data_IF_723905881926
#
_entry.id   IF_723905881926
#
_cell.length_a   1.000
_cell.length_b   1.000
_cell.length_c   1.000
_cell.angle_alpha   90.00
_cell.angle_beta   90.00
_cell.angle_gamma   90.00
#
_symmetry.space_group_name_H-M   'P 1'
#
loop_
_entity.id
_entity.type
_entity.pdbx_description
1 polymer ?
#
# COMPACT_ATOMS: atom_id res chain seq x y z
N UNK A 1 57.95 -25.73 12.68
CA UNK A 1 57.40 -24.84 13.78
C UNK A 1 56.57 -23.60 12.58
N UNK A 2 55.44 -24.27 11.66
CA UNK A 2 54.89 -23.13 11.25
C UNK A 2 53.79 -23.53 9.94
N UNK A 3 53.07 -24.30 10.38
CA UNK A 3 52.18 -25.25 9.84
C UNK A 3 50.62 -24.93 10.55
N UNK A 4 51.23 -25.06 12.48
CA UNK A 4 50.17 -25.28 13.15
C UNK A 4 49.26 -24.04 13.37
N UNK A 5 48.92 -22.57 12.77
CA UNK A 5 48.57 -21.29 12.93
C UNK A 5 47.52 -21.39 12.43
N UNK A 6 47.43 -22.02 11.33
CA UNK A 6 46.32 -21.69 10.29
C UNK A 6 44.92 -22.44 10.30
N UNK A 7 44.80 -23.16 11.52
CA UNK A 7 43.81 -24.21 11.54
C UNK A 7 43.22 -23.70 12.79
N UNK A 8 43.61 -22.90 13.60
CA UNK A 8 43.15 -22.26 14.73
C UNK A 8 41.45 -21.45 14.34
N UNK A 9 42.23 -20.40 13.02
CA UNK A 9 40.98 -19.36 12.62
C UNK A 9 39.94 -19.23 12.11
N UNK A 10 39.86 -20.96 12.07
CA UNK A 10 38.57 -21.17 11.14
C UNK A 10 37.54 -21.91 12.15
N UNK A 11 37.70 -22.00 13.15
CA UNK A 11 37.65 -22.83 14.40
C UNK A 11 36.37 -21.66 15.49
N UNK A 12 35.94 -20.80 15.11
CA UNK A 12 35.29 -19.88 15.89
C UNK A 12 33.67 -20.09 15.29
N UNK A 13 32.88 -20.49 15.38
CA UNK A 13 31.65 -20.74 16.01
C UNK A 13 30.54 -21.23 14.85
N UNK A 14 31.08 -22.59 14.68
CA UNK A 14 29.00 -22.75 14.38
C UNK A 14 27.92 -22.88 15.15
N UNK A 15 28.09 -21.58 15.29
CA UNK A 15 26.61 -21.45 16.22
C UNK A 15 25.97 -21.66 14.96
N UNK A 16 24.96 -22.68 15.41
CA UNK A 16 23.68 -23.08 14.73
C UNK A 16 22.87 -21.78 14.44
N UNK A 17 23.26 -21.14 13.20
CA UNK A 17 22.29 -19.92 12.45
C UNK A 17 20.91 -20.28 12.30
N UNK A 18 20.36 -20.40 13.39
CA UNK A 18 18.92 -20.24 13.86
C UNK A 18 18.98 -18.38 13.38
N UNK A 19 18.38 -18.77 12.21
CA UNK A 19 18.45 -17.42 11.55
C UNK A 19 16.79 -17.11 12.17
N UNK A 20 16.49 -16.58 13.37
CA UNK A 20 15.73 -16.24 13.84
C UNK A 20 15.67 -15.28 12.76
N UNK A 21 14.33 -14.96 11.91
CA UNK A 21 13.93 -13.91 10.86
C UNK A 21 13.74 -12.93 12.15
N UNK A 22 14.30 -11.98 12.30
CA UNK A 22 14.62 -10.69 13.09
C UNK A 22 13.28 -10.16 11.87
N UNK A 23 12.25 -10.04 12.51
CA UNK A 23 11.10 -9.14 12.03
C UNK A 23 11.55 -7.63 12.04
N UNK A 24 11.59 -6.94 11.68
CA UNK A 24 12.33 -5.75 11.65
C UNK A 24 11.17 -4.61 12.82
N UNK A 25 10.03 -4.66 12.65
CA UNK A 25 8.68 -4.38 13.10
C UNK A 25 8.07 -5.09 14.60
N UNK A 26 7.65 -5.18 15.33
CA UNK A 26 7.03 -5.96 16.13
C UNK A 26 5.89 -6.28 15.56
N UNK A 27 5.04 -7.14 15.43
CA UNK A 27 3.53 -7.00 15.55
C UNK A 27 2.81 -6.11 15.73
N UNK A 28 3.14 -5.85 16.81
CA UNK A 28 2.13 -4.76 17.20
C UNK A 28 2.11 -3.72 16.82
N UNK A 29 3.00 -3.32 15.57
CA UNK A 29 3.40 -2.09 15.22
C UNK A 29 1.87 -1.66 14.20
N UNK A 30 1.62 -2.69 13.46
CA UNK A 30 0.29 -2.61 12.54
C UNK A 30 -0.63 -2.39 13.42
N UNK A 31 -0.87 -2.17 14.76
CA UNK A 31 -2.37 -1.77 15.27
C UNK A 31 -3.98 -2.59 14.56
N UNK A 32 -3.50 -3.68 14.49
CA UNK A 32 -4.60 -4.77 14.28
C UNK A 32 -5.81 -4.71 14.83
N UNK A 33 -5.73 -4.58 16.31
CA UNK A 33 -6.99 -4.45 16.96
C UNK A 33 -7.53 -3.21 17.20
N UNK A 34 -6.67 -2.36 17.30
CA UNK A 34 -7.07 -0.92 16.97
C UNK A 34 -7.85 -0.56 15.85
N UNK A 35 -7.28 -1.13 14.07
CA UNK A 35 -7.92 -1.00 13.14
C UNK A 35 -9.18 -1.94 12.95
N UNK A 36 -9.09 -2.84 13.62
CA UNK A 36 -10.48 -3.82 13.42
C UNK A 36 -11.51 -2.87 14.27
N UNK A 37 -10.89 -2.82 15.43
CA UNK A 37 -12.23 -2.05 16.11
C UNK A 37 -13.02 -0.73 15.75
N UNK A 38 -12.22 -0.30 14.51
CA UNK A 38 -12.71 0.92 13.56
C UNK A 38 -14.61 0.46 13.47
N UNK A 39 -14.63 -1.04 12.57
CA UNK A 39 -15.63 -1.17 12.06
C UNK A 39 -16.95 -1.39 13.21
N UNK A 40 -16.73 -1.48 14.81
CA UNK A 40 -17.88 -1.59 15.29
C UNK A 40 -18.70 -0.19 15.43
N UNK A 41 -17.53 1.09 15.73
CA UNK A 41 -17.89 2.54 15.41
C UNK A 41 -18.41 2.81 14.18
N UNK A 42 -18.16 2.35 13.12
CA UNK A 42 -18.76 2.55 11.89
C UNK A 42 -20.37 1.73 11.86
N UNK A 43 -20.57 0.69 12.24
CA UNK A 43 -21.54 -0.19 12.63
C UNK A 43 -22.64 0.70 13.90
N UNK A 44 -21.88 1.21 14.98
CA UNK A 44 -23.07 2.54 15.39
C UNK A 44 -23.22 3.08 14.93
N UNK A 45 -22.80 3.97 13.95
CA UNK A 45 -23.26 4.94 13.40
C UNK A 45 -24.11 4.57 12.40
N UNK A 46 -24.85 3.29 12.35
CA UNK A 46 -25.53 3.24 11.28
C UNK A 46 -24.58 3.00 9.44
N UNK A 47 -23.75 2.58 9.19
CA UNK A 47 -22.78 2.56 8.50
C UNK A 47 -22.58 0.77 8.53
N UNK A 48 -24.34 0.19 8.18
CA UNK A 48 -24.00 -1.36 7.81
C UNK A 48 -24.27 -2.20 6.81
N UNK A 49 -23.31 -2.94 6.56
CA UNK A 49 -23.73 -3.81 5.18
C UNK A 49 -22.49 -3.33 4.32
N UNK A 50 -21.05 -3.32 4.28
CA UNK A 50 -20.28 -2.83 3.59
C UNK A 50 -20.70 -2.86 2.57
N UNK A 51 -21.08 -3.73 1.46
CA UNK A 51 -21.25 -3.47 0.40
C UNK A 51 -22.63 -2.69 -0.32
N UNK A 52 -23.45 -2.73 0.92
CA UNK A 52 -24.77 -1.70 0.42
C UNK A 52 -24.15 -0.38 0.50
N UNK A 53 -23.30 0.34 1.24
CA UNK A 53 -22.50 1.39 1.85
C UNK A 53 -21.76 1.67 0.12
N UNK A 54 -20.72 0.79 0.01
CA UNK A 54 -19.99 1.09 -1.09
C UNK A 54 -20.54 1.24 -2.42
N UNK A 55 -22.02 0.49 -2.80
CA UNK A 55 -23.02 0.37 -4.21
C UNK A 55 -23.47 1.60 -3.79
N UNK A 56 -23.99 2.04 -2.36
CA UNK A 56 -24.68 3.77 -2.72
C UNK A 56 -23.88 4.88 -2.83
N UNK A 57 -22.29 4.53 -2.59
CA UNK A 57 -21.86 5.55 -3.05
C UNK A 57 -21.42 5.68 -4.45
N UNK A 58 -20.97 4.20 -5.39
CA UNK A 58 -21.40 4.20 -6.89
C UNK A 58 -22.26 4.83 -7.08
N UNK A 59 -23.87 4.82 -6.95
CA UNK A 59 -24.90 5.36 -7.36
C UNK A 59 -24.86 6.64 -6.98
N UNK A 60 -24.53 7.23 -6.55
CA UNK A 60 -24.14 8.78 -6.40
C UNK A 60 -23.35 9.52 -7.46
N UNK A 61 -22.50 8.53 -7.89
CA UNK A 61 -21.56 8.98 -9.01
C UNK A 61 -22.22 8.99 -10.25
N UNK A 62 -22.89 7.78 -10.28
CA UNK A 62 -23.55 7.49 -11.45
C UNK A 62 -24.94 8.70 -11.78
N UNK A 63 -25.37 8.89 -10.96
CA UNK A 63 -26.92 9.58 -10.84
C UNK A 63 -26.69 11.01 -10.91
N UNK A 64 -25.43 11.43 -9.97
CA UNK A 64 -25.13 13.28 -9.84
C UNK A 64 -23.69 13.76 -10.21
N UNK A 65 -23.16 12.56 -10.36
CA UNK A 65 -21.67 13.28 -11.01
C UNK A 65 -20.68 13.35 -9.56
N UNK A 66 -21.32 12.95 -8.76
CA UNK A 66 -20.94 13.77 -7.30
C UNK A 66 -20.88 12.90 -6.31
N UNK A 67 -19.77 12.36 -5.69
CA UNK A 67 -19.88 12.06 -3.70
C UNK A 67 -19.54 13.02 -2.94
N UNK A 68 -19.76 13.26 -1.65
CA UNK A 68 -19.13 13.25 -1.03
C UNK A 68 -17.92 13.20 -0.01
N UNK A 69 -16.88 13.95 0.26
CA UNK A 69 -15.55 12.67 0.25
C UNK A 69 -15.47 12.09 1.71
N UNK A 70 -16.89 12.42 2.50
CA UNK A 70 -16.94 11.64 3.73
C UNK A 70 -17.69 10.62 3.36
N UNK A 71 -18.56 10.57 2.68
CA UNK A 71 -19.27 9.26 2.11
C UNK A 71 -18.28 8.03 1.54
N UNK A 72 -17.64 8.88 0.47
CA UNK A 72 -15.94 7.81 -0.06
C UNK A 72 -15.05 7.53 1.27
N UNK A 73 -14.84 8.36 1.90
CA UNK A 73 -13.81 7.74 3.53
C UNK A 73 -14.47 6.43 3.92
N UNK A 74 -15.99 6.64 4.11
CA UNK A 74 -16.65 6.01 4.90
C UNK A 74 -16.76 4.61 4.24
N UNK A 75 -16.79 4.74 2.83
CA UNK A 75 -16.85 3.56 2.20
C UNK A 75 -15.29 2.61 1.95
N UNK A 76 -14.41 3.23 1.47
CA UNK A 76 -13.14 2.77 1.39
C UNK A 76 -12.93 2.03 2.92
N UNK A 77 -13.13 2.75 4.15
CA UNK A 77 -12.94 2.81 5.23
C UNK A 77 -13.77 0.95 6.38
N UNK A 78 -15.46 1.15 5.05
CA UNK A 78 -15.59 -0.44 5.69
C UNK A 78 -15.40 -1.49 4.88
N UNK A 79 -15.00 -0.97 3.61
CA UNK A 79 -14.25 -2.23 2.55
C UNK A 79 -13.27 -3.34 3.61
N UNK A 80 -14.16 -4.39 3.49
CA UNK A 80 -13.08 -5.54 4.40
C UNK A 80 -12.74 -6.75 3.44
N UNK A 81 -13.57 -7.30 2.32
CA UNK A 81 -13.94 -8.06 1.16
C UNK A 81 -12.68 -7.99 -0.09
N UNK A 82 -12.33 -8.67 -0.42
CA UNK A 82 -11.90 -9.10 -1.47
C UNK A 82 -12.49 -9.05 -2.94
N UNK A 83 -13.69 -8.83 -2.89
CA UNK A 83 -14.65 -8.54 -4.02
C UNK A 83 -14.88 -7.45 -4.21
N UNK A 84 -14.89 -6.48 -3.07
CA UNK A 84 -15.05 -5.00 -2.79
C UNK A 84 -14.15 -4.33 -3.43
N UNK A 85 -13.11 -5.04 -4.01
CA UNK A 85 -11.74 -4.34 -4.10
C UNK A 85 -11.98 -3.23 -5.25
N UNK A 86 -11.80 -3.66 -6.59
CA UNK A 86 -12.44 -3.30 -7.64
C UNK A 86 -13.40 -1.54 -7.70
N UNK A 87 -14.42 -2.38 -6.67
CA UNK A 87 -15.72 -1.15 -6.59
C UNK A 87 -15.14 0.42 -5.96
N UNK A 88 -14.08 -0.35 -4.72
CA UNK A 88 -13.56 0.65 -4.36
C UNK A 88 -12.27 1.59 -4.90
N UNK A 89 -12.01 0.83 -5.58
CA UNK A 89 -10.98 1.50 -6.55
C UNK A 89 -11.42 2.36 -7.21
N UNK A 90 -12.31 1.92 -7.62
CA UNK A 90 -13.41 2.85 -9.09
C UNK A 90 -13.83 4.02 -8.27
N UNK A 91 -14.41 3.97 -7.04
CA UNK A 91 -14.91 4.82 -6.10
C UNK A 91 -13.95 5.88 -6.06
N UNK A 92 -12.36 5.41 -5.82
CA UNK A 92 -11.17 6.37 -5.50
C UNK A 92 -10.84 7.08 -6.45
N UNK A 93 -10.89 6.65 -7.75
CA UNK A 93 -10.72 6.97 -9.16
C UNK A 93 -11.63 7.80 -9.31
N UNK A 94 -13.05 7.38 -9.58
CA UNK A 94 -14.12 8.88 -9.54
C UNK A 94 -13.75 9.99 -8.83
N UNK A 95 -13.10 9.64 -7.43
CA UNK A 95 -12.93 11.06 -6.04
C UNK A 95 -12.08 11.81 -7.01
N UNK A 96 -10.87 11.22 -7.26
CA UNK A 96 -9.58 12.05 -8.23
C UNK A 96 -10.05 12.76 -9.37
N UNK A 97 -11.59 12.85 -9.93
CA UNK A 97 -11.88 13.47 -11.03
C UNK A 97 -12.81 14.46 -10.64
N UNK A 98 -12.99 14.82 -9.67
CA UNK A 98 -13.54 15.73 -9.47
C UNK A 98 -13.43 16.68 -7.98
N UNK A 99 -13.92 17.91 -8.23
CA UNK A 99 -13.08 19.02 -7.32
C UNK A 99 -13.43 19.12 -6.27
N UNK A 100 -13.95 17.55 -5.58
CA UNK A 100 -14.10 17.45 -4.16
C UNK A 100 -13.36 16.42 -3.34
N UNK A 101 -12.15 16.35 -4.35
CA UNK A 101 -10.82 15.39 -4.23
C UNK A 101 -9.77 15.99 -3.17
N UNK A 102 -9.62 17.50 -3.27
CA UNK A 102 -9.05 18.07 -1.91
C UNK A 102 -9.51 18.28 -1.04
N UNK A 103 -10.68 17.81 -0.56
CA UNK A 103 -11.20 17.05 1.03
C UNK A 103 -11.19 15.63 1.01
N UNK A 104 -10.59 14.70 -0.04
CA UNK A 104 -9.77 13.16 0.76
C UNK A 104 -9.04 13.57 2.03
N UNK A 105 -9.71 12.38 2.50
CA UNK A 105 -9.16 11.95 4.03
C UNK A 105 -8.37 11.24 4.01
N UNK A 106 -7.26 11.41 4.82
CA UNK A 106 -6.29 10.14 4.84
C UNK A 106 -6.21 9.51 5.50
N UNK A 107 -7.61 8.87 6.18
CA UNK A 107 -8.39 7.71 6.71
C UNK A 107 -8.61 6.96 5.16
N UNK A 108 -8.91 7.29 4.00
CA UNK A 108 -9.17 7.20 2.96
C UNK A 108 -7.76 6.15 2.36
N UNK A 109 -6.93 6.96 2.02
CA UNK A 109 -5.61 6.63 1.47
C UNK A 109 -5.43 5.33 2.59
N UNK A 110 -5.13 5.56 3.94
CA UNK A 110 -4.90 4.66 4.88
C UNK A 110 -6.13 3.24 5.10
N UNK A 111 -6.89 3.30 4.60
CA UNK A 111 -8.14 2.46 4.60
C UNK A 111 -7.69 1.19 3.11
N UNK A 112 -7.51 2.13 2.29
CA UNK A 112 -7.09 1.53 0.86
C UNK A 112 -6.12 0.79 0.84
N UNK A 113 -4.91 1.16 1.33
CA UNK A 113 -3.20 0.52 1.58
C UNK A 113 -3.36 -0.96 2.31
N UNK A 114 -4.60 -0.71 3.24
CA UNK A 114 -4.53 -1.55 4.33
C UNK A 114 -5.19 -2.99 4.10
N UNK A 115 -6.47 -2.39 2.91
CA UNK A 115 -7.39 -3.47 2.52
C UNK A 115 -6.58 -4.19 1.42
N UNK A 116 -5.64 -3.43 0.10
CA UNK A 116 -4.90 -4.14 -0.70
C UNK A 116 -4.02 -5.00 0.34
N UNK A 117 -2.83 -4.23 1.41
CA UNK A 117 -2.44 -5.36 2.35
C UNK A 117 -3.01 -6.71 2.82
N UNK A 118 -3.57 -6.52 3.59
CA UNK A 118 -4.63 -7.44 3.80
C UNK A 118 -5.18 -9.01 2.70
N UNK A 119 -5.24 -8.38 1.39
CA UNK A 119 -5.74 -9.09 0.50
C UNK A 119 -4.12 -9.59 -0.40
N UNK A 120 -3.31 -9.52 -0.08
CA UNK A 120 -1.65 -9.45 -0.83
C UNK A 120 -2.16 -8.85 -2.09
N UNK A 121 -2.66 -7.66 -2.69
CA UNK A 121 -2.61 -6.74 -3.90
C UNK A 121 -1.68 -5.82 -4.15
N UNK A 122 -0.73 -6.63 -3.77
CA UNK A 122 0.96 -5.60 -3.93
C UNK A 122 1.00 -5.10 -5.44
N UNK A 123 0.32 -5.91 -6.33
CA UNK A 123 1.15 -5.30 -7.42
C UNK A 123 0.03 -4.10 -7.84
N UNK A 124 -1.25 -4.16 -7.32
CA UNK A 124 -2.13 -3.07 -7.32
C UNK A 124 -1.78 -1.99 -6.71
N UNK A 125 -1.40 -2.23 -5.21
CA UNK A 125 -0.69 -1.35 -4.60
C UNK A 125 0.34 -0.73 -5.08
N UNK A 126 1.19 -0.91 -5.64
CA UNK A 126 1.92 0.07 -6.42
C UNK A 126 1.66 0.33 -7.46
N UNK A 127 0.96 -0.69 -8.28
CA UNK A 127 0.46 0.46 -9.76
C UNK A 127 -0.03 1.90 -9.15
N UNK A 128 -0.81 1.94 -8.11
CA UNK A 128 -1.84 3.56 -7.72
C UNK A 128 -0.72 4.19 -7.04
N UNK A 129 0.42 3.76 -6.35
CA UNK A 129 1.44 4.48 -5.63
C UNK A 129 2.07 5.30 -6.99
N UNK A 130 2.27 4.58 -7.84
CA UNK A 130 3.15 4.86 -8.98
C UNK A 130 2.03 6.36 -10.41
N UNK A 131 0.82 5.78 -9.63
CA UNK A 131 -0.40 6.86 -10.45
C UNK A 131 -1.04 7.63 -9.78
N UNK A 132 -0.03 8.89 -9.02
CA UNK A 132 -0.87 9.97 -7.78
C UNK A 132 -1.66 11.05 -9.02
N UNK A 133 -1.53 10.51 -10.07
CA UNK A 133 -2.69 11.58 -10.77
C UNK A 133 -4.20 10.87 -11.04
N UNK A 134 -4.15 9.91 -11.26
CA UNK A 134 -5.52 9.41 -11.14
C UNK A 134 -5.84 8.38 -9.83
N UNK A 135 -5.02 8.15 -9.21
CA UNK A 135 -5.79 8.20 -7.67
C UNK A 135 -5.66 8.93 -6.39
N UNK A 136 -4.23 9.79 -6.56
CA UNK A 136 -4.24 10.24 -5.68
C UNK A 136 -3.82 10.07 -4.51
N UNK A 137 -3.45 8.67 -4.09
CA UNK A 137 -3.07 8.12 -2.72
C UNK A 137 -1.71 8.12 -2.62
N UNK A 138 -1.53 9.15 -1.30
CA UNK A 138 0.11 9.19 -0.73
C UNK A 138 0.38 7.89 0.40
N UNK A 139 1.61 7.52 0.78
CA UNK A 139 1.17 7.13 1.87
C UNK A 139 1.61 8.47 2.98
N UNK A 140 1.27 8.14 4.63
CA UNK A 140 1.70 8.64 6.09
C UNK A 140 2.86 7.92 6.27
N UNK A 141 3.44 8.25 7.10
CA UNK A 141 4.85 8.00 7.77
C UNK A 141 4.37 6.05 8.23
N UNK A 142 3.66 5.94 8.93
CA UNK A 142 2.76 4.59 9.07
C UNK A 142 2.63 3.81 8.22
N UNK A 143 1.78 4.04 7.39
CA UNK A 143 1.42 3.19 6.25
C UNK A 143 2.48 2.98 5.46
N UNK A 144 3.49 4.08 5.32
CA UNK A 144 4.56 3.43 5.09
C UNK A 144 5.53 2.29 5.18
N UNK A 145 6.02 2.71 6.84
CA UNK A 145 6.48 1.78 7.93
C UNK A 145 5.63 0.04 7.47
N UNK A 146 4.71 0.08 7.60
CA UNK A 146 3.61 -1.19 7.09
C UNK A 146 3.96 -1.91 5.80
N UNK A 147 3.80 -0.71 4.53
CA UNK A 147 4.14 -1.25 3.04
C UNK A 147 5.00 -1.72 3.01
N UNK A 148 6.49 -1.47 3.83
CA UNK A 148 7.87 -1.74 3.62
C UNK A 148 8.44 -2.80 4.34
N UNK A 149 7.90 -3.14 5.57
CA UNK A 149 8.16 -3.98 6.50
C UNK A 149 6.96 -5.07 5.83
N UNK A 150 6.23 -5.21 5.36
CA UNK A 150 5.41 -6.34 4.48
C UNK A 150 6.09 -6.98 3.04
N UNK A 151 6.82 -5.88 2.73
CA UNK A 151 7.88 -6.39 1.21
C UNK A 151 8.89 -6.99 2.19
N UNK A 152 9.85 -6.52 2.80
CA UNK A 152 10.77 -7.55 3.49
C UNK A 152 10.11 -8.50 4.24
N UNK A 153 9.07 -8.44 4.70
CA UNK A 153 8.56 -10.18 5.71
C UNK A 153 8.78 -11.18 4.09
N UNK A 154 8.19 -10.21 3.42
CA UNK A 154 8.00 -11.39 2.06
C UNK A 154 9.00 -12.01 1.23
N UNK A 155 10.25 -11.07 1.29
CA UNK A 155 11.11 -11.37 0.40
C UNK A 155 11.35 -10.05 -0.49
N UNK A 156 10.34 -9.75 -0.36
CA UNK A 156 10.11 -8.70 -2.30
C UNK A 156 11.15 -7.52 -1.83
N UNK A 157 12.23 -7.73 -1.69
CA UNK A 157 13.50 -6.55 -1.53
C UNK A 157 13.40 -5.17 -2.54
N UNK A 158 12.85 -6.20 -3.96
CA UNK A 158 12.79 -4.66 -5.03
C UNK A 158 11.87 -4.03 -4.93
N UNK A 159 10.59 -4.32 -4.21
CA UNK A 159 9.18 -4.16 -4.18
C UNK A 159 9.66 -2.83 -2.89
N UNK A 160 9.80 -3.18 -1.88
CA UNK A 160 10.47 -2.14 -0.69
C UNK A 160 11.29 -1.09 -0.98
N UNK A 161 12.41 -1.88 -1.32
CA UNK A 161 13.23 -0.19 -2.21
C UNK A 161 12.51 0.83 -3.29
N UNK A 162 11.21 0.14 -4.14
CA UNK A 162 10.48 1.04 -4.60
C UNK A 162 9.78 2.11 -3.81
N UNK A 163 9.14 1.44 -2.59
CA UNK A 163 8.44 1.91 -1.78
C UNK A 163 9.35 3.25 -0.83
N UNK A 164 10.53 2.79 -0.97
CA UNK A 164 11.76 3.78 -0.13
C UNK A 164 12.09 4.64 -0.81
N UNK A 165 11.92 4.87 -2.31
CA UNK A 165 11.84 5.82 -3.19
C UNK A 165 10.72 7.16 -3.34
N UNK A 166 9.67 6.18 -3.23
CA UNK A 166 8.66 6.79 -3.32
C UNK A 166 8.10 7.89 -2.03
N UNK A 167 8.88 7.07 -0.70
CA UNK A 167 9.06 8.05 0.61
C UNK A 167 10.07 9.04 0.35
N UNK A 168 11.25 8.80 -0.08
CA UNK A 168 11.80 9.59 -0.70
C UNK A 168 11.20 10.74 -1.67
N UNK A 169 10.58 10.72 -2.57
CA UNK A 169 10.23 11.52 -3.86
C UNK A 169 9.06 12.45 -3.45
N UNK A 170 8.17 12.34 -1.74
CA UNK A 170 7.63 12.56 -1.13
C UNK A 170 7.87 13.28 0.09
N UNK A 171 9.50 13.67 0.20
CA UNK A 171 10.28 14.23 0.94
C UNK A 171 9.79 14.11 2.98
N UNK A 172 9.41 12.95 2.53
CA UNK A 172 8.86 12.30 4.17
C UNK A 172 10.05 11.77 5.19
N UNK A 173 10.95 12.57 5.81
CA UNK A 173 12.14 12.78 6.32
C UNK A 173 11.85 12.97 8.06
N UNK A 174 10.87 12.85 8.57
CA UNK A 174 10.67 13.79 9.77
C UNK A 174 10.54 12.35 10.71
N UNK A 175 10.11 10.89 10.53
CA UNK A 175 10.38 9.87 11.51
C UNK A 175 11.96 8.90 11.51
N UNK A 176 12.63 9.04 12.54
CA UNK A 176 13.49 8.50 12.46
C UNK A 176 13.33 7.16 11.75
N UNK A 177 12.41 6.31 12.07
CA UNK A 177 11.81 4.81 11.95
C UNK A 177 11.84 4.55 10.57
N UNK A 178 11.29 5.60 10.13
CA UNK A 178 11.03 5.40 8.35
C UNK A 178 11.84 5.73 7.74
N UNK A 179 12.95 6.50 7.83
CA UNK A 179 14.09 6.89 7.43
C UNK A 179 15.22 5.30 7.71
N UNK A 180 14.96 4.55 8.83
CA UNK A 180 15.65 3.48 8.88
C UNK A 180 15.54 2.51 8.11
N UNK A 181 13.89 2.49 7.89
CA UNK A 181 13.39 1.37 7.02
C UNK A 181 13.94 1.60 5.55
N UNK A 182 13.95 2.55 4.69
CA UNK A 182 14.41 3.34 3.79
C UNK A 182 15.30 2.84 3.34
N UNK A 183 16.74 3.28 4.58
CA UNK A 183 17.88 3.21 4.44
C UNK A 183 18.28 1.41 3.77
N UNK A 184 17.82 1.02 5.11
CA UNK A 184 17.76 -1.04 5.14
C UNK A 184 17.13 -1.12 4.14
N UNK A 185 15.96 -1.12 3.28
CA UNK A 185 15.63 -1.33 2.09
C UNK A 185 16.35 -1.07 1.12
N UNK A 186 16.61 -0.46 0.61
CA UNK A 186 17.72 0.66 0.01
C UNK A 186 19.26 -0.44 -0.43
N UNK A 187 19.84 -0.74 0.75
CA UNK A 187 20.66 -1.32 1.30
C UNK A 187 20.71 -2.68 0.81
N UNK A 188 19.34 -3.47 1.57
CA UNK A 188 19.10 -4.71 0.88
C UNK A 188 19.00 -5.04 -0.68
N UNK A 189 18.75 -3.97 -1.28
CA UNK A 189 18.66 -4.20 -2.93
C UNK A 189 20.11 -4.10 -3.27
N UNK A 190 20.96 -2.88 -3.37
CA UNK A 190 21.98 -3.21 -3.08
C UNK A 190 22.91 -4.16 -3.25
N UNK A 191 22.55 -5.06 -2.38
CA UNK A 191 22.97 -6.87 -2.24
C UNK A 191 22.43 -7.81 -3.37
N UNK A 192 21.44 -7.06 -4.09
CA UNK A 192 21.07 -8.05 -5.10
C UNK A 192 21.87 -8.41 -5.99
N UNK A 193 21.46 -9.37 -7.17
CA UNK A 193 22.33 -9.48 -7.99
C UNK A 193 22.08 -8.24 -9.05
N UNK A 194 22.81 -8.16 -10.62
CA UNK A 194 22.42 -7.42 -11.24
C UNK A 194 20.97 -7.25 -11.99
N UNK A 195 20.72 -8.57 -12.34
CA UNK A 195 19.39 -8.84 -13.00
C UNK A 195 18.10 -8.63 -11.92
N UNK A 196 18.47 -8.66 -10.70
CA UNK A 196 17.49 -8.72 -9.63
C UNK A 196 17.03 -6.94 -9.52
N UNK A 197 17.99 -6.54 -9.55
CA UNK A 197 18.25 -4.71 -9.60
C UNK A 197 17.53 -3.78 -10.74
N UNK A 198 16.37 -4.61 -10.92
CA UNK A 198 15.31 -3.57 -11.75
C UNK A 198 13.57 -4.02 -11.38
N UNK A 199 13.62 -2.76 -11.43
CA UNK A 199 12.30 -2.38 -10.84
C UNK A 199 10.97 -3.45 -12.04
N UNK A 200 10.51 -4.34 -11.92
CA UNK A 200 9.31 -4.58 -12.91
C UNK A 200 8.50 -3.73 -13.59
N UNK A 201 7.61 -3.69 -14.48
CA UNK A 201 6.95 -3.28 -14.95
C UNK A 201 5.23 -3.50 -14.28
N UNK A 202 4.95 -2.47 -13.43
CA UNK A 202 3.72 -2.40 -12.63
C UNK A 202 2.55 -2.92 -13.35
N UNK A 203 1.40 -3.34 -13.30
CA UNK A 203 0.50 -3.84 -14.10
C UNK A 203 -0.53 -2.67 -14.40
N UNK A 204 -1.22 -2.46 -15.81
CA UNK A 204 -2.20 -1.09 -16.00
C UNK A 204 -3.48 -1.71 -15.31
N UNK A 205 -4.01 -0.28 -14.81
CA UNK A 205 -5.10 -0.46 -14.25
C UNK A 205 -6.27 -0.15 -15.10
N UNK A 206 -6.57 0.21 -16.15
CA UNK A 206 -7.15 0.85 -17.38
C UNK A 206 -8.77 -0.61 -17.00
N UNK A 207 -8.73 -1.47 -16.38
CA UNK A 207 -9.97 -2.25 -16.50
C UNK A 207 -10.77 -1.23 -15.11
N UNK A 208 -10.30 -0.75 -14.16
CA UNK A 208 -10.95 -0.20 -13.24
C UNK A 208 -11.49 1.13 -13.44
N UNK A 209 -10.95 1.86 -14.06
CA UNK A 209 -11.81 3.17 -14.99
C UNK A 209 -13.43 2.28 -15.53
N UNK A 210 -12.91 1.25 -16.21
CA UNK A 210 -14.11 0.67 -17.27
C UNK A 210 -13.76 1.94 -18.61
N UNK A 211 -14.10 1.34 -20.05
CA UNK A 211 -13.50 2.17 -21.26
C UNK A 211 -14.90 2.83 -21.41
N UNK A 212 -15.27 3.65 -20.67
CA UNK A 212 -16.13 5.00 -21.21
C UNK A 212 -15.26 5.81 -21.98
N UNK A 213 -14.58 5.16 -23.00
CA UNK A 213 -14.60 5.98 -24.32
C UNK A 213 -15.91 6.19 -24.65
N UNK A 214 -16.68 6.73 -24.54
CA UNK A 214 -17.45 7.71 -25.04
C UNK A 214 -16.55 8.90 -25.89
N UNK A 215 -16.02 8.47 -27.26
CA UNK A 215 -15.45 8.79 -28.41
C UNK A 215 -16.62 9.39 -28.89
N UNK A 216 -17.21 10.21 -28.62
CA UNK A 216 -18.48 11.18 -29.42
C UNK A 216 -17.44 11.14 -30.96
N UNK A 217 -17.20 9.68 -31.70
CA UNK A 217 -16.91 10.61 -33.10
C UNK A 217 -18.32 11.74 -33.35
N UNK A 218 -18.04 12.63 -33.21
CA UNK A 218 -18.67 13.86 -33.80
C UNK A 218 -18.09 14.07 -35.76
N UNK A 219 -18.80 13.20 -36.18
CA UNK A 219 -19.64 13.25 -37.19
C UNK A 219 -20.33 14.19 -37.70
N UNK A 220 -19.68 15.70 -37.76
CA UNK A 220 -20.55 16.41 -38.61
C UNK A 220 -19.83 17.92 -38.74
#
# INVERSE_FOLDING_TARGET
>A
MLVDCLVVLMRRSARCLLVAQRHLLSKKFALNEEWNSRHRALSELGVEGGYEWITAVQKKFISAGLASAVDVDAAVCIAEELDQLDDVLKIVYKLRHIEITGRMLPSTEYALIRLLLKHHKTDILLAILADPINYGIFLNEHSACLVIDSFLEAGKITDAARIASCVMLQEMFQSTLLNWLCIYSSLRWTELSVEQRVFEKLPSLDYIVGTESNIKDVDD
#
